data_IF_912686835848
#
_entry.id   IF_912686835848
#
_cell.length_a   1.000
_cell.length_b   1.000
_cell.length_c   1.000
_cell.angle_alpha   90.00
_cell.angle_beta   90.00
_cell.angle_gamma   90.00
#
_symmetry.space_group_name_H-M   'P 1'
#
loop_
_entity.id
_entity.type
_entity.pdbx_description
1 polymer ?
#
# COMPACT_ATOMS: atom_id res chain seq x y z
N UNK A 1 -79.39 -5.34 -31.17
CA UNK A 1 -79.11 -4.18 -31.28
C UNK A 1 -77.74 -4.16 -31.97
N UNK A 2 -77.23 -3.58 -33.08
CA UNK A 2 -76.01 -3.32 -34.34
C UNK A 2 -76.01 -2.92 -34.86
N UNK A 3 -74.69 -2.38 -35.50
CA UNK A 3 -74.33 -0.88 -36.04
C UNK A 3 -73.70 0.41 -35.65
N UNK A 4 -72.92 0.53 -35.43
CA UNK A 4 -72.76 1.76 -36.08
C UNK A 4 -71.37 1.66 -37.02
N UNK A 5 -71.24 2.07 -38.44
CA UNK A 5 -69.52 1.94 -39.12
C UNK A 5 -68.95 3.64 -39.24
N UNK A 6 -68.30 4.24 -39.09
CA UNK A 6 -67.30 5.54 -40.07
C UNK A 6 -65.58 5.08 -39.56
N UNK A 7 -65.28 5.24 -41.05
CA UNK A 7 -64.37 5.51 -41.15
C UNK A 7 -64.71 7.19 -42.55
N UNK A 8 -63.90 7.75 -42.35
CA UNK A 8 -63.27 8.81 -43.28
C UNK A 8 -62.11 9.13 -42.91
N UNK A 9 -60.53 9.63 -43.89
CA UNK A 9 -59.82 10.27 -43.45
C UNK A 9 -60.20 12.16 -44.61
N UNK A 10 -58.84 12.70 -43.59
CA UNK A 10 -58.82 13.80 -44.53
C UNK A 10 -57.79 14.20 -44.17
N UNK A 11 -56.67 15.01 -45.32
CA UNK A 11 -55.38 15.67 -45.50
C UNK A 11 -55.50 16.75 -46.22
N UNK A 12 -54.48 17.63 -47.05
CA UNK A 12 -54.18 18.98 -45.92
C UNK A 12 -53.77 19.57 -46.80
N UNK A 13 -53.27 21.01 -46.32
CA UNK A 13 -52.60 22.15 -46.39
C UNK A 13 -53.53 23.54 -46.95
N UNK A 14 -52.54 25.18 -46.67
CA UNK A 14 -51.25 24.96 -46.00
C UNK A 14 -51.60 26.85 -45.14
N UNK A 15 -50.73 26.96 -44.62
CA UNK A 15 -49.86 28.18 -43.98
C UNK A 15 -50.27 29.90 -44.50
N UNK A 16 -50.06 30.63 -43.80
CA UNK A 16 -48.88 31.60 -43.79
C UNK A 16 -48.37 32.03 -42.38
N UNK A 17 -47.22 32.54 -42.18
CA UNK A 17 -46.01 32.92 -41.62
C UNK A 17 -46.17 34.30 -40.21
N UNK A 18 -45.18 34.26 -39.65
CA UNK A 18 -44.21 35.63 -39.39
C UNK A 18 -43.52 35.30 -37.84
N UNK A 19 -42.22 35.08 -37.87
CA UNK A 19 -40.94 35.64 -37.37
C UNK A 19 -41.43 36.08 -35.82
N UNK A 20 -41.13 35.95 -34.83
CA UNK A 20 -39.07 35.95 -34.71
C UNK A 20 -38.81 35.75 -33.12
N UNK A 21 -37.80 34.89 -32.45
CA UNK A 21 -37.32 34.63 -30.92
C UNK A 21 -36.52 33.61 -30.59
N UNK A 22 -35.10 33.67 -31.15
CA UNK A 22 -34.09 33.41 -29.62
C UNK A 22 -33.98 31.57 -30.11
N UNK A 23 -33.31 31.29 -30.44
CA UNK A 23 -32.43 30.12 -30.00
C UNK A 23 -31.14 30.18 -29.40
N UNK A 24 -31.01 29.45 -28.65
CA UNK A 24 -29.84 29.30 -27.34
C UNK A 24 -29.06 28.39 -27.84
N UNK A 25 -28.25 28.29 -28.31
CA UNK A 25 -27.35 26.68 -28.67
C UNK A 25 -26.42 26.22 -27.94
N UNK A 26 -26.29 24.60 -27.79
CA UNK A 26 -25.76 24.30 -26.60
C UNK A 26 -24.56 24.34 -25.89
N UNK A 27 -23.63 24.16 -24.90
CA UNK A 27 -22.32 23.97 -24.68
C UNK A 27 -21.60 23.03 -25.47
N UNK A 28 -21.73 22.37 -26.21
CA UNK A 28 -20.92 20.94 -27.20
C UNK A 28 -20.15 21.98 -27.77
N UNK A 29 -20.13 23.04 -28.31
CA UNK A 29 -18.98 23.88 -29.25
C UNK A 29 -17.91 24.62 -28.74
N UNK A 30 -18.41 24.82 -27.04
CA UNK A 30 -17.34 26.03 -27.11
C UNK A 30 -15.75 25.07 -26.16
N UNK A 31 -15.35 23.98 -26.17
CA UNK A 31 -14.70 23.26 -26.02
C UNK A 31 -13.29 22.55 -26.89
N UNK A 32 -13.84 22.83 -28.20
CA UNK A 32 -13.53 22.23 -28.85
C UNK A 32 -12.39 23.68 -29.90
N UNK A 33 -11.94 24.29 -29.49
CA UNK A 33 -11.59 26.07 -30.22
C UNK A 33 -10.39 26.22 -28.97
N UNK A 34 -10.47 25.76 -28.00
CA UNK A 34 -9.00 26.06 -26.93
C UNK A 34 -8.23 24.94 -26.81
N UNK A 35 -7.84 23.63 -26.98
CA UNK A 35 -7.26 22.82 -27.62
C UNK A 35 -6.05 23.12 -28.80
N UNK A 36 -5.72 23.90 -28.95
CA UNK A 36 -5.19 24.32 -30.28
C UNK A 36 -3.87 25.23 -30.32
N UNK A 37 -3.57 25.91 -28.80
CA UNK A 37 -2.21 26.89 -28.55
C UNK A 37 -1.74 26.10 -27.32
N UNK A 38 -1.21 25.27 -27.07
CA UNK A 38 0.33 25.32 -26.80
C UNK A 38 1.08 23.75 -26.60
N UNK A 39 1.86 23.65 -27.69
CA UNK A 39 2.79 22.55 -27.39
C UNK A 39 3.80 22.54 -27.29
N UNK A 40 4.58 22.43 -26.24
CA UNK A 40 6.20 22.01 -26.06
C UNK A 40 6.83 21.54 -26.78
N UNK A 41 7.37 22.24 -27.44
CA UNK A 41 8.42 20.61 -28.39
C UNK A 41 9.35 20.56 -27.31
N UNK A 42 9.23 18.98 -27.12
CA UNK A 42 10.07 18.33 -26.07
C UNK A 42 11.50 18.23 -27.06
N UNK A 43 12.76 18.33 -26.84
CA UNK A 43 13.76 17.95 -27.49
C UNK A 43 14.32 16.63 -26.79
N UNK A 44 14.98 15.51 -27.69
CA UNK A 44 15.09 14.21 -27.54
C UNK A 44 16.56 14.50 -26.74
N UNK A 45 16.72 13.74 -25.56
CA UNK A 45 17.65 13.75 -24.77
C UNK A 45 18.95 13.09 -26.05
N UNK A 46 20.36 13.91 -25.93
CA UNK A 46 20.71 12.92 -26.86
C UNK A 46 21.93 11.37 -26.28
N UNK A 47 21.69 10.07 -26.84
CA UNK A 47 22.14 8.82 -26.75
C UNK A 47 23.62 8.87 -26.05
N UNK A 48 23.60 8.40 -24.67
CA UNK A 48 24.45 7.87 -24.16
C UNK A 48 25.33 6.55 -24.98
N UNK A 49 26.57 6.55 -24.77
CA UNK A 49 27.52 5.72 -25.59
C UNK A 49 27.48 4.81 -24.91
N UNK A 50 27.39 3.22 -25.58
CA UNK A 50 27.54 2.39 -24.64
C UNK A 50 29.03 1.93 -24.17
N UNK A 51 29.02 1.86 -22.66
CA UNK A 51 30.18 1.38 -22.32
C UNK A 51 30.29 -0.02 -21.73
N UNK A 52 30.51 -0.92 -23.25
CA UNK A 52 31.11 -2.39 -23.10
C UNK A 52 31.78 -2.92 -22.07
N UNK A 53 31.36 -3.65 -21.20
CA UNK A 53 32.24 -4.08 -20.14
C UNK A 53 32.88 -5.64 -20.92
N UNK A 54 34.34 -5.23 -20.82
CA UNK A 54 35.09 -6.21 -20.99
C UNK A 54 35.70 -7.31 -19.80
N UNK A 55 34.93 -8.66 -20.33
CA UNK A 55 35.07 -9.48 -19.17
C UNK A 55 36.73 -10.12 -18.84
N UNK A 56 37.33 -9.81 -17.97
CA UNK A 56 38.57 -10.65 -18.45
C UNK A 56 38.76 -12.23 -18.45
N UNK A 57 39.79 -12.48 -19.44
CA UNK A 57 39.17 -13.98 -19.82
C UNK A 57 40.02 -14.62 -18.42
N UNK A 58 39.96 -15.80 -18.13
CA UNK A 58 40.43 -17.09 -17.38
C UNK A 58 41.91 -17.17 -18.32
N UNK A 59 43.09 -16.94 -17.28
CA UNK A 59 44.09 -17.83 -17.40
C UNK A 59 44.80 -18.64 -16.70
N UNK A 60 44.82 -19.59 -16.63
CA UNK A 60 45.07 -20.33 -15.63
C UNK A 60 46.63 -20.42 -15.29
N UNK A 61 47.36 -20.23 -14.43
CA UNK A 61 48.14 -21.01 -13.87
C UNK A 61 48.25 -21.62 -12.46
N UNK A 62 49.03 -22.88 -12.48
CA UNK A 62 49.37 -23.75 -11.60
C UNK A 62 50.34 -23.90 -10.85
N UNK A 63 50.51 -23.37 -9.51
CA UNK A 63 51.93 -24.19 -8.85
C UNK A 63 51.74 -24.22 -7.29
N UNK A 64 52.15 -25.11 -6.87
CA UNK A 64 51.55 -25.75 -5.62
C UNK A 64 52.92 -25.08 -4.55
N UNK A 65 52.53 -25.81 -3.02
CA UNK A 65 52.86 -24.89 -1.75
C UNK A 65 53.70 -25.00 -1.24
N UNK A 66 54.36 -24.17 -0.18
CA UNK A 66 55.50 -24.38 1.15
C UNK A 66 55.16 -23.32 1.96
N UNK A 67 55.62 -23.91 3.40
CA UNK A 67 56.04 -23.70 4.37
C UNK A 67 55.49 -22.59 5.42
N UNK A 68 55.08 -23.53 6.07
CA UNK A 68 53.99 -22.80 7.47
C UNK A 68 55.83 -22.54 8.89
N UNK A 69 56.02 -21.47 9.14
CA UNK A 69 56.52 -21.53 10.59
C UNK A 69 55.89 -21.32 11.90
N UNK A 70 56.42 -21.92 12.66
CA UNK A 70 56.51 -22.30 14.21
C UNK A 70 56.42 -21.63 15.32
N UNK A 71 55.69 -21.92 16.53
CA UNK A 71 55.80 -21.76 17.50
C UNK A 71 57.00 -21.37 18.57
N UNK A 72 57.12 -20.90 19.25
CA UNK A 72 58.04 -21.35 20.42
C UNK A 72 57.49 -21.21 21.40
N UNK A 73 57.84 -22.68 22.36
CA UNK A 73 57.43 -22.59 23.58
C UNK A 73 58.32 -22.09 24.38
N UNK A 74 57.89 -21.28 25.61
CA UNK A 74 59.31 -21.41 26.88
C UNK A 74 58.14 -21.16 27.94
N UNK A 75 58.25 -21.91 29.56
CA UNK A 75 57.90 -21.16 30.44
C UNK A 75 58.53 -20.83 31.63
N UNK A 76 57.78 -19.96 32.60
CA UNK A 76 58.21 -19.94 33.81
C UNK A 76 58.26 -18.34 34.31
N UNK A 77 57.62 -18.33 35.76
CA UNK A 77 57.84 -18.13 36.96
C UNK A 77 57.29 -16.49 37.53
N UNK A 78 56.27 -16.00 38.00
CA UNK A 78 56.43 -15.19 39.22
C UNK A 78 56.64 -13.68 39.35
N UNK A 79 56.11 -12.54 39.41
CA UNK A 79 56.02 -11.87 40.53
C UNK A 79 55.06 -10.65 40.59
N UNK A 80 54.52 -10.42 41.16
CA UNK A 80 53.42 -9.65 42.45
C UNK A 80 52.97 -8.13 41.07
N UNK A 81 51.95 -8.02 41.68
CA UNK A 81 51.02 -6.44 41.17
C UNK A 81 51.58 -5.53 41.02
N UNK A 82 51.21 -4.51 40.58
CA UNK A 82 51.59 -3.08 40.56
C UNK A 82 50.48 -2.45 40.01
N UNK A 83 49.27 -1.79 40.32
CA UNK A 83 48.03 -0.90 39.75
C UNK A 83 49.03 0.14 39.32
N UNK A 84 49.03 0.50 37.96
CA UNK A 84 49.11 2.02 37.77
C UNK A 84 48.03 2.13 36.53
N UNK A 85 47.13 3.07 36.81
CA UNK A 85 45.89 3.37 35.57
C UNK A 85 46.71 3.80 34.32
N UNK A 86 46.50 3.45 33.30
CA UNK A 86 46.45 4.23 32.36
C UNK A 86 45.08 4.32 31.07
N UNK A 87 44.82 5.49 31.10
CA UNK A 87 43.27 6.00 29.92
C UNK A 87 43.42 5.78 29.49
N UNK A 88 42.92 4.29 28.80
CA UNK A 88 43.18 3.94 27.22
C UNK A 88 41.88 4.71 26.93
N UNK A 89 42.22 5.89 25.69
CA UNK A 89 41.48 6.53 24.70
C UNK A 89 40.52 5.40 24.28
N UNK A 90 39.69 5.08 24.23
CA UNK A 90 38.48 4.47 23.51
C UNK A 90 38.44 5.29 22.14
N UNK A 91 39.41 5.54 21.04
CA UNK A 91 38.91 5.47 19.40
C UNK A 91 38.24 5.37 19.62
N UNK A 92 36.91 5.48 19.05
CA UNK A 92 35.28 5.22 18.33
C UNK A 92 35.99 4.71 17.01
N UNK A 93 35.62 3.12 17.31
CA UNK A 93 35.49 2.19 16.04
C UNK A 93 34.36 3.06 16.18
N UNK A 94 34.05 3.83 15.20
CA UNK A 94 32.75 4.03 13.99
C UNK A 94 32.78 2.91 13.35
N UNK A 95 32.14 1.91 14.42
CA UNK A 95 31.50 0.44 13.69
C UNK A 95 30.53 1.01 12.65
N UNK A 96 30.84 0.54 11.11
CA UNK A 96 30.42 0.56 10.16
C UNK A 96 29.13 0.03 10.12
N UNK A 97 28.02 0.65 11.13
CA UNK A 97 26.42 0.61 10.79
C UNK A 97 26.42 0.65 9.34
N UNK A 98 26.40 -0.23 8.92
CA UNK A 98 25.39 -0.37 8.14
C UNK A 98 24.35 -0.02 7.95
N UNK A 99 23.81 0.99 6.96
CA UNK A 99 22.77 1.90 7.72
C UNK A 99 21.53 1.22 7.65
N UNK A 100 21.09 0.70 8.20
CA UNK A 100 20.06 -0.29 8.36
C UNK A 100 18.83 0.53 8.17
N UNK A 101 18.30 0.51 7.03
CA UNK A 101 17.40 1.70 6.51
C UNK A 101 16.06 0.91 7.40
N UNK A 102 15.76 1.92 8.37
CA UNK A 102 14.61 2.08 9.50
C UNK A 102 13.37 1.59 8.31
N UNK A 103 12.41 0.79 8.78
CA UNK A 103 11.27 0.79 8.20
C UNK A 103 10.31 1.58 8.23
N UNK A 104 9.76 2.29 7.83
CA UNK A 104 9.18 3.40 7.36
C UNK A 104 7.34 3.52 8.22
N UNK A 105 7.45 4.20 8.70
CA UNK A 105 6.47 4.53 9.68
C UNK A 105 5.28 5.30 9.12
N UNK A 106 4.00 5.68 9.66
CA UNK A 106 2.67 6.39 8.80
C UNK A 106 2.95 7.63 9.48
N UNK A 107 2.33 8.76 8.95
CA UNK A 107 2.23 10.14 8.66
C UNK A 107 1.15 10.41 9.59
N UNK A 108 0.42 9.88 9.72
CA UNK A 108 -0.71 9.84 10.66
C UNK A 108 -0.43 10.32 12.28
N UNK A 109 1.04 9.67 12.45
CA UNK A 109 1.21 9.72 13.73
C UNK A 109 1.87 11.24 14.32
N UNK A 110 1.87 12.09 13.81
CA UNK A 110 1.93 13.76 13.46
C UNK A 110 0.71 14.63 13.51
N UNK A 111 -0.37 13.58 13.20
CA UNK A 111 -1.50 15.03 13.57
C UNK A 111 -1.72 15.84 14.65
N UNK A 112 -2.24 16.45 15.03
CA UNK A 112 -2.20 16.98 15.90
C UNK A 112 -3.46 16.62 16.89
N UNK A 113 -4.41 15.91 15.65
CA UNK A 113 -5.77 15.49 16.51
C UNK A 113 -5.80 14.17 16.94
N UNK A 114 -5.53 13.97 17.83
CA UNK A 114 -5.33 12.40 18.80
C UNK A 114 -6.66 11.25 17.79
N UNK A 115 -6.50 10.56 17.62
CA UNK A 115 -7.66 9.37 16.88
C UNK A 115 -7.98 8.65 18.31
N UNK A 116 -9.41 8.34 18.01
CA UNK A 116 -9.96 7.43 19.50
C UNK A 116 -9.12 6.58 19.55
N UNK A 117 -9.28 5.72 20.43
CA UNK A 117 -8.21 4.44 20.20
C UNK A 117 -8.93 3.81 21.65
N UNK A 118 -9.32 2.43 20.67
CA UNK A 118 -9.69 0.95 21.57
C UNK A 118 -8.57 0.40 22.28
N UNK A 119 -7.87 0.12 23.17
CA UNK A 119 -7.09 -0.27 23.91
C UNK A 119 -5.81 0.65 23.35
N UNK A 120 -5.10 0.16 22.47
CA UNK A 120 -3.62 0.73 21.96
C UNK A 120 -3.84 0.84 19.89
N UNK A 121 -4.96 0.50 19.86
CA UNK A 121 -5.59 0.71 18.08
C UNK A 121 -5.98 1.96 18.04
N UNK A 122 -5.81 2.61 17.09
CA UNK A 122 -6.61 3.47 16.52
C UNK A 122 -7.39 3.71 15.14
N UNK A 123 -8.48 4.11 15.75
CA UNK A 123 -9.47 4.60 15.21
C UNK A 123 -9.67 5.76 13.91
N UNK A 124 -8.70 5.74 12.96
CA UNK A 124 -8.74 6.49 12.03
C UNK A 124 -9.97 7.09 11.19
N UNK A 125 -9.98 8.33 10.26
CA UNK A 125 -10.85 8.15 9.68
C UNK A 125 -10.74 7.98 8.13
N UNK A 126 -12.00 7.14 7.55
CA UNK A 126 -11.59 6.31 6.51
C UNK A 126 -11.92 6.77 5.01
N UNK A 127 -11.82 6.79 4.09
CA UNK A 127 -12.71 6.77 3.10
C UNK A 127 -12.96 5.42 2.56
N UNK A 128 -14.39 5.76 3.06
CA UNK A 128 -15.34 4.06 2.52
C UNK A 128 -16.52 4.41 1.75
N UNK A 129 -17.24 3.50 1.42
CA UNK A 129 -18.30 3.59 0.78
C UNK A 129 -19.02 2.51 1.77
N UNK A 130 -18.36 1.79 2.84
CA UNK A 130 -18.93 0.02 3.48
C UNK A 130 -18.95 1.07 4.78
N UNK A 131 -20.42 0.62 5.18
CA UNK A 131 -21.04 1.06 6.93
C UNK A 131 -20.25 0.41 8.12
N UNK A 132 -19.74 1.47 8.74
CA UNK A 132 -18.94 0.61 9.67
C UNK A 132 -18.75 2.25 10.98
N UNK A 133 -17.64 2.00 11.90
CA UNK A 133 -17.61 2.82 13.01
C UNK A 133 -16.97 3.64 12.50
N UNK A 134 -16.28 4.02 12.14
CA UNK A 134 -14.80 4.61 11.19
C UNK A 134 -15.60 6.19 10.82
N UNK A 135 -15.18 7.11 11.26
CA UNK A 135 -15.72 8.68 10.93
C UNK A 135 -15.42 8.45 8.75
N UNK A 136 -16.42 8.80 8.38
CA UNK A 136 -16.09 8.91 6.69
C UNK A 136 -15.51 9.95 6.25
N UNK A 137 -14.50 9.94 5.83
CA UNK A 137 -13.66 11.08 4.94
C UNK A 137 -14.88 11.84 3.77
N UNK A 138 -14.05 12.65 3.00
CA UNK A 138 -14.76 13.37 1.54
C UNK A 138 -14.22 12.69 1.30
N UNK A 139 -15.32 12.17 -0.06
CA UNK A 139 -14.66 11.54 -0.99
C UNK A 139 -13.95 12.88 -2.13
N UNK A 140 -12.59 12.27 -2.43
CA UNK A 140 -11.66 12.91 -3.27
C UNK A 140 -12.35 13.67 -4.39
N UNK A 141 -11.94 15.01 -4.65
CA UNK A 141 -12.57 15.86 -5.76
C UNK A 141 -11.33 16.19 -6.60
N UNK A 142 -11.21 15.76 -7.94
CA UNK A 142 -11.95 14.82 -9.04
C UNK A 142 -11.67 13.75 -8.53
N UNK A 143 -12.93 12.92 -8.88
CA UNK A 143 -12.89 11.61 -8.38
C UNK A 143 -12.00 10.83 -8.92
N UNK A 144 -10.48 10.52 -8.57
CA UNK A 144 -9.69 9.29 -8.69
C UNK A 144 -9.90 7.96 -8.97
N UNK A 145 -9.78 7.18 -10.16
CA UNK A 145 -9.45 5.84 -10.46
C UNK A 145 -9.27 5.06 -9.33
N UNK A 146 -10.21 3.98 -9.45
CA UNK A 146 -9.80 3.26 -8.15
C UNK A 146 -8.62 2.69 -7.35
N UNK A 147 -7.88 2.52 -8.70
CA UNK A 147 -6.48 2.07 -8.39
C UNK A 147 -5.24 3.19 -7.85
N UNK A 148 -5.75 4.76 -7.67
CA UNK A 148 -4.91 5.53 -7.59
C UNK A 148 -5.40 6.27 -6.34
N UNK A 149 -4.16 6.36 -5.60
CA UNK A 149 -4.56 7.12 -4.66
C UNK A 149 -4.30 8.63 -4.60
N UNK A 150 -5.05 9.44 -3.66
CA UNK A 150 -5.09 10.92 -3.49
C UNK A 150 -3.65 11.45 -3.02
N UNK A 151 -3.23 12.47 -3.75
CA UNK A 151 -1.92 12.77 -2.89
C UNK A 151 -1.99 13.30 -1.69
N UNK A 152 -0.71 12.97 -0.72
CA UNK A 152 -0.62 13.01 0.33
C UNK A 152 -1.04 13.80 1.51
N UNK A 153 -0.95 15.25 0.96
CA UNK A 153 -1.66 16.44 1.23
C UNK A 153 -3.40 16.88 1.04
N UNK A 154 -3.90 15.78 0.67
CA UNK A 154 -5.26 15.75 0.01
C UNK A 154 -5.63 15.39 1.28
N UNK A 155 -7.41 16.19 2.33
CA UNK A 155 -8.33 15.75 3.37
C UNK A 155 -8.94 14.46 2.45
N UNK A 156 -8.73 14.16 1.64
CA UNK A 156 -9.21 12.57 1.41
C UNK A 156 -7.68 11.11 1.08
N UNK A 157 -7.21 11.94 1.43
CA UNK A 157 -5.67 10.81 2.17
C UNK A 157 -6.18 10.43 3.00
N UNK A 158 -5.88 8.56 2.72
CA UNK A 158 -6.22 8.05 4.22
C UNK A 158 -4.85 7.26 4.59
N UNK A 159 -5.45 6.68 5.80
CA UNK A 159 -4.00 5.33 6.18
C UNK A 159 -4.26 4.36 5.21
N UNK A 160 -5.44 4.08 4.84
CA UNK A 160 -5.20 2.68 3.84
C UNK A 160 -4.46 2.96 2.81
N UNK A 161 -4.42 4.02 2.27
CA UNK A 161 -4.00 4.36 1.04
C UNK A 161 -2.17 4.29 1.35
N UNK A 162 -1.95 4.97 2.24
CA UNK A 162 -0.46 4.89 2.98
C UNK A 162 -0.04 3.46 3.26
N UNK A 163 -1.19 2.77 3.75
CA UNK A 163 -0.67 1.11 3.64
C UNK A 163 -0.24 0.39 2.37
N UNK A 164 -0.65 0.87 1.37
CA UNK A 164 -0.77 0.17 0.59
C UNK A 164 0.72 0.99 -0.70
N UNK A 165 1.10 2.26 -0.19
CA UNK A 165 2.55 2.78 -0.60
C UNK A 165 3.46 2.07 -0.04
N UNK A 166 3.18 1.99 1.38
CA UNK A 166 4.18 1.39 2.30
C UNK A 166 4.83 0.28 2.02
N UNK A 167 3.72 -0.86 1.86
CA UNK A 167 3.55 -2.09 1.57
C UNK A 167 4.64 -2.99 1.14
N UNK A 168 5.44 -2.12 -0.17
CA UNK A 168 6.72 -2.91 -1.08
C UNK A 168 7.53 -2.52 -0.39
N UNK A 169 8.04 -1.57 -0.21
CA UNK A 169 9.16 -1.08 1.00
C UNK A 169 9.27 -1.80 2.30
N UNK A 170 8.22 -2.07 2.93
CA UNK A 170 8.13 -2.70 4.83
C UNK A 170 7.99 -4.09 4.71
N UNK A 171 7.70 -4.69 3.57
CA UNK A 171 7.70 -6.62 3.62
C UNK A 171 8.88 -6.73 3.62
N UNK A 172 10.56 -5.98 3.44
CA UNK A 172 11.38 -6.79 3.62
C UNK A 172 12.11 -6.77 4.87
N UNK A 173 11.74 -5.73 6.24
CA UNK A 173 12.02 -5.71 7.02
C UNK A 173 11.12 -6.41 7.69
N UNK A 174 12.23 -6.66 9.06
CA UNK A 174 11.94 -8.02 10.09
C UNK A 174 11.77 -7.58 11.32
N UNK A 175 12.22 -6.25 11.60
CA UNK A 175 12.05 -5.60 12.86
C UNK A 175 11.35 -3.99 12.20
N UNK A 176 10.48 -3.71 12.82
CA UNK A 176 9.66 -2.76 12.90
C UNK A 176 9.46 -1.97 14.47
N UNK A 177 10.08 -1.10 14.83
CA UNK A 177 9.93 -0.18 15.95
C UNK A 177 8.50 0.77 15.56
N UNK A 178 7.57 0.74 16.71
CA UNK A 178 6.14 1.39 16.87
C UNK A 178 6.52 2.63 17.32
N UNK A 179 6.26 3.68 16.43
CA UNK A 179 6.56 4.88 17.30
C UNK A 179 5.28 5.47 17.69
N UNK A 180 3.99 5.14 16.95
CA UNK A 180 2.69 5.93 17.35
C UNK A 180 1.71 4.69 17.03
N UNK A 181 0.65 5.14 17.43
CA UNK A 181 -0.72 4.29 17.39
C UNK A 181 -0.95 3.97 15.52
N UNK A 182 -0.58 4.82 15.08
CA UNK A 182 -1.20 4.69 13.45
C UNK A 182 -0.06 3.43 12.55
N UNK A 183 1.06 3.10 13.49
CA UNK A 183 1.42 2.38 13.09
C UNK A 183 1.03 1.18 13.09
N UNK A 184 0.33 0.57 14.49
CA UNK A 184 -0.38 -0.45 14.83
C UNK A 184 -1.31 -0.71 13.62
N UNK A 185 -2.04 -0.05 13.11
CA UNK A 185 -3.29 0.07 11.93
C UNK A 185 -2.33 -0.52 10.80
N UNK A 186 -1.07 0.29 10.30
CA UNK A 186 0.17 -0.03 9.25
C UNK A 186 0.26 -1.38 9.22
N UNK A 187 1.05 -1.84 10.41
CA UNK A 187 1.05 -3.40 10.48
C UNK A 187 0.45 -4.29 9.88
N UNK A 188 -0.80 -4.02 10.54
CA UNK A 188 -1.98 -4.67 10.82
C UNK A 188 -2.68 -4.76 8.82
N UNK A 189 -2.82 -3.79 8.55
CA UNK A 189 -2.98 -3.71 7.28
C UNK A 189 -2.11 -4.13 6.13
N UNK A 190 -0.56 -4.03 6.40
CA UNK A 190 0.10 -4.75 5.66
C UNK A 190 0.47 -6.25 5.53
N UNK A 191 -0.16 -7.12 7.03
CA UNK A 191 -0.13 -8.48 6.96
C UNK A 191 -1.63 -8.44 6.26
N UNK A 192 -2.77 -8.01 6.65
CA UNK A 192 -3.81 -8.61 6.04
C UNK A 192 -3.99 -8.50 3.78
N UNK A 193 -2.94 -7.49 3.51
CA UNK A 193 -2.15 -7.34 2.23
C UNK A 193 -1.77 -8.72 1.79
N UNK A 194 -1.02 -9.06 2.65
CA UNK A 194 0.55 -10.12 2.34
C UNK A 194 -0.84 -11.31 2.43
N UNK A 195 -1.62 -11.45 2.95
CA UNK A 195 -2.88 -12.78 3.10
C UNK A 195 -3.95 -12.54 2.17
N UNK A 196 -4.39 -11.30 1.58
CA UNK A 196 -4.84 -11.35 0.59
C UNK A 196 -4.18 -11.53 -0.66
N UNK A 197 -3.17 -11.21 -1.00
CA UNK A 197 -2.23 -11.76 -2.17
C UNK A 197 -1.64 -13.43 -2.37
N UNK A 198 -1.84 -13.83 -1.36
CA UNK A 198 -1.69 -15.36 -1.03
C UNK A 198 -2.78 -16.11 -1.66
N UNK A 199 -4.21 -15.73 -1.52
CA UNK A 199 -5.65 -15.95 -2.12
C UNK A 199 -5.47 -15.39 -3.50
N UNK A 200 -5.03 -14.79 -4.39
CA UNK A 200 -4.81 -14.25 -5.69
C UNK A 200 -4.22 -15.47 -6.14
N UNK A 201 -4.60 -16.59 -7.03
CA UNK A 201 -4.25 -17.47 -7.49
C UNK A 201 -3.38 -16.91 -9.21
N UNK A 202 -2.20 -17.32 -9.39
CA UNK A 202 -1.28 -16.47 -10.55
C UNK A 202 -2.06 -16.28 -12.05
N UNK A 203 -3.12 -17.03 -12.09
CA UNK A 203 -3.99 -17.22 -13.71
C UNK A 203 -5.72 -16.60 -12.98
N UNK A 204 -5.81 -16.57 -12.17
CA UNK A 204 -7.09 -15.76 -11.65
C UNK A 204 -7.39 -14.70 -12.54
N UNK A 205 -8.84 -14.74 -13.39
CA UNK A 205 -9.34 -13.54 -13.67
C UNK A 205 -9.87 -12.60 -12.60
N UNK A 206 -9.81 -11.36 -12.38
CA UNK A 206 -10.57 -10.18 -11.42
C UNK A 206 -11.29 -10.63 -11.02
N UNK A 207 -12.66 -11.22 -11.78
CA UNK A 207 -14.32 -11.77 -10.92
C UNK A 207 -13.69 -13.06 -10.14
N UNK A 208 -12.79 -13.72 -10.08
CA UNK A 208 -12.95 -15.08 -9.06
C UNK A 208 -11.96 -14.41 -8.13
N UNK A 209 -10.91 -14.13 -8.48
CA UNK A 209 -10.11 -12.77 -7.32
C UNK A 209 -10.76 -12.49 -6.26
N UNK A 210 -11.67 -11.25 -7.12
CA UNK A 210 -12.54 -10.39 -5.90
C UNK A 210 -13.32 -11.24 -5.28
N UNK A 211 -14.08 -12.76 -5.72
CA UNK A 211 -14.57 -13.31 -5.12
C UNK A 211 -14.15 -13.97 -4.09
N UNK A 212 -12.95 -14.71 -4.17
CA UNK A 212 -11.79 -15.01 -2.81
C UNK A 212 -11.36 -13.91 -2.12
N UNK A 213 -10.81 -12.98 -2.11
CA UNK A 213 -10.62 -11.84 -1.70
C UNK A 213 -11.48 -11.16 -0.75
N UNK A 214 -12.71 -10.96 -1.51
CA UNK A 214 -14.12 -10.29 -0.50
C UNK A 214 -14.54 -11.29 0.45
N UNK A 215 -14.30 -12.55 -0.16
CA UNK A 215 -14.89 -13.67 1.01
C UNK A 215 -13.78 -13.55 2.73
N UNK A 216 -12.50 -13.15 2.32
CA UNK A 216 -11.51 -12.82 3.07
C UNK A 216 -11.66 -11.46 4.05
N UNK A 217 -12.01 -10.65 3.08
CA UNK A 217 -12.48 -9.71 3.74
C UNK A 217 -13.69 -9.58 4.71
N UNK A 218 -14.88 -10.19 4.39
CA UNK A 218 -16.10 -10.30 5.01
C UNK A 218 -16.23 -11.16 6.29
N UNK A 219 -14.89 -12.05 6.47
CA UNK A 219 -14.81 -13.12 7.55
C UNK A 219 -14.57 -12.60 8.67
N UNK A 220 -15.58 -12.42 10.10
CA UNK A 220 -15.68 -11.60 11.17
C UNK A 220 -15.06 -12.67 12.13
N UNK A 221 -14.70 -14.18 11.66
CA UNK A 221 -13.90 -15.06 12.59
C UNK A 221 -12.23 -14.64 12.53
N UNK A 222 -12.26 -13.52 12.49
CA UNK A 222 -10.46 -13.10 13.00
C UNK A 222 -9.65 -13.18 14.31
N UNK A 223 -8.91 -13.12 14.55
CA UNK A 223 -7.90 -12.67 15.91
C UNK A 223 -8.12 -11.32 16.04
N UNK A 224 -8.48 -10.79 17.29
CA UNK A 224 -8.29 -9.06 17.44
C UNK A 224 -6.96 -9.38 18.77
N UNK A 225 -6.46 -8.21 18.91
CA UNK A 225 -5.87 -7.43 19.67
C UNK A 225 -6.08 -8.57 21.02
N UNK A 226 -5.49 -9.41 21.93
CA UNK A 226 -6.20 -10.14 22.90
C UNK A 226 -6.49 -11.73 23.16
N UNK A 227 -6.80 -11.86 21.97
CA UNK A 227 -6.69 -13.42 21.42
C UNK A 227 -5.32 -13.97 20.98
N UNK A 228 -5.54 -14.92 21.34
CA UNK A 228 -4.23 -16.20 21.41
C UNK A 228 -3.73 -16.41 20.12
N UNK A 229 -4.49 -16.30 18.83
CA UNK A 229 -4.56 -16.66 17.82
C UNK A 229 -3.83 -15.35 17.22
N UNK A 230 -3.65 -14.13 17.62
CA UNK A 230 -3.33 -12.90 17.21
C UNK A 230 -1.35 -12.84 17.34
N UNK A 231 -0.82 -12.55 16.41
CA UNK A 231 0.59 -12.95 16.08
C UNK A 231 1.30 -11.83 16.96
N UNK A 232 0.72 -10.99 17.47
CA UNK A 232 1.63 -9.81 18.24
C UNK A 232 0.79 -9.31 19.37
N UNK A 233 0.10 -10.14 20.21
CA UNK A 233 -0.09 -9.71 21.63
C UNK A 233 0.94 -8.87 22.80
N UNK A 234 2.36 -8.66 22.53
CA UNK A 234 2.80 -7.80 23.24
C UNK A 234 3.09 -6.37 23.10
N UNK A 235 2.49 -6.44 21.66
CA UNK A 235 3.09 -4.98 21.21
C UNK A 235 1.48 -3.96 20.99
N UNK A 236 -0.05 -5.01 21.16
CA UNK A 236 -1.24 -5.00 21.14
C UNK A 236 -1.93 -4.52 22.40
N UNK A 237 -2.72 -3.84 22.87
CA UNK A 237 -3.61 -4.01 23.67
C UNK A 237 -4.89 -4.67 23.92
N UNK A 238 -5.36 -5.28 24.61
CA UNK A 238 -6.66 -5.98 24.26
C UNK A 238 -7.81 -4.76 24.55
N UNK A 239 -9.04 -5.07 24.13
CA UNK A 239 -10.20 -3.86 24.46
C UNK A 239 -10.37 -4.03 25.81
N UNK A 240 -10.80 -3.13 26.62
CA UNK A 240 -11.27 -2.86 27.96
C UNK A 240 -12.33 -3.40 28.50
N UNK A 241 -13.43 -3.52 27.48
CA UNK A 241 -14.96 -3.68 27.42
C UNK A 241 -15.24 -4.69 26.20
N UNK A 242 -16.40 -5.43 26.52
CA UNK A 242 -17.28 -6.11 25.29
C UNK A 242 -17.34 -5.39 23.92
N UNK A 243 -18.12 -4.55 24.56
CA UNK A 243 -18.69 -2.99 23.71
C UNK A 243 -17.65 -2.69 22.45
N UNK A 244 -16.26 -2.37 22.95
CA UNK A 244 -15.03 -2.34 22.64
C UNK A 244 -14.52 -3.02 21.49
N UNK A 245 -14.29 -4.21 22.18
CA UNK A 245 -14.16 -5.40 21.35
C UNK A 245 -15.09 -5.65 20.30
N UNK A 246 -16.38 -5.51 20.11
CA UNK A 246 -17.52 -5.32 18.99
C UNK A 246 -17.00 -4.42 18.16
N UNK A 247 -16.89 -2.89 18.33
CA UNK A 247 -16.28 -1.99 17.74
C UNK A 247 -15.24 -2.19 17.12
N UNK A 248 -14.04 -2.72 17.71
CA UNK A 248 -12.69 -2.99 17.27
C UNK A 248 -12.91 -4.13 15.66
N UNK A 249 -13.64 -4.80 16.19
CA UNK A 249 -13.81 -5.89 15.33
C UNK A 249 -14.82 -5.42 14.30
N UNK A 250 -15.90 -4.36 13.98
CA UNK A 250 -16.44 -3.83 12.77
C UNK A 250 -15.36 -2.63 12.36
N UNK A 251 -14.80 -2.03 12.82
CA UNK A 251 -13.82 -1.17 12.37
C UNK A 251 -12.61 -1.56 11.16
N UNK A 252 -12.32 -3.30 12.21
CA UNK A 252 -11.56 -4.13 11.19
C UNK A 252 -11.73 -4.59 9.88
N UNK A 253 -13.03 -4.93 10.03
CA UNK A 253 -13.60 -5.24 9.10
C UNK A 253 -13.86 -4.39 8.15
N UNK A 254 -14.39 -3.10 8.23
CA UNK A 254 -14.44 -2.21 7.23
C UNK A 254 -13.36 -1.61 6.55
N UNK A 255 -12.22 -1.61 7.84
CA UNK A 255 -10.47 -2.08 6.66
C UNK A 255 -10.07 -2.41 5.76
N UNK A 256 -10.66 -3.85 6.06
CA UNK A 256 -10.58 -5.31 5.30
C UNK A 256 -11.30 -5.29 3.78
N UNK A 257 -12.52 -4.83 4.15
CA UNK A 257 -13.01 -4.42 2.88
C UNK A 257 -12.63 -3.26 2.08
N UNK A 258 -12.42 -2.42 2.35
CA UNK A 258 -11.66 -1.19 1.58
C UNK A 258 -10.78 -1.37 1.08
N UNK A 259 -9.64 -1.74 1.76
CA UNK A 259 -8.30 -2.84 1.35
C UNK A 259 -8.35 -3.90 0.47
N UNK A 260 -9.09 -4.83 0.40
CA UNK A 260 -9.21 -5.06 -0.61
C UNK A 260 -9.94 -4.99 -1.61
N UNK A 261 -10.64 -4.08 -1.69
CA UNK A 261 -11.67 -3.35 -3.02
C UNK A 261 -10.31 -2.57 -3.82
N UNK A 262 -9.36 -1.63 -2.80
CA UNK A 262 -8.56 -1.07 -3.30
C UNK A 262 -7.20 -1.84 -4.25
N UNK A 263 -6.94 -3.09 -3.43
CA UNK A 263 -5.85 -3.41 -3.73
C UNK A 263 -6.58 -4.26 -4.89
N UNK A 264 -6.99 -5.29 -4.87
CA UNK A 264 -7.98 -6.05 -6.88
C UNK A 264 -7.83 -4.63 -7.85
N UNK A 265 -8.25 -3.36 -7.37
CA UNK A 265 -8.58 -2.17 -8.60
C UNK A 265 -6.31 -2.09 -8.94
N UNK A 266 -5.74 -1.97 -8.03
CA UNK A 266 -4.10 -2.05 -8.18
C UNK A 266 -3.47 -3.45 -9.14
N UNK A 267 -4.15 -4.32 -8.35
CA UNK A 267 -3.38 -6.17 -9.34
C UNK A 267 -3.98 -5.86 -10.27
N UNK A 268 -5.09 -5.51 -10.66
CA UNK A 268 -5.52 -5.61 -12.17
C UNK A 268 -5.79 -4.36 -12.92
N UNK A 269 -4.90 -3.36 -12.75
CA UNK A 269 -4.84 -2.36 -13.73
C UNK A 269 -4.50 -2.54 -15.26
N UNK A 270 -3.59 -3.29 -14.93
CA UNK A 270 -3.27 -3.36 -16.43
C UNK A 270 -3.88 -4.53 -17.47
N UNK A 271 -4.42 -5.82 -16.74
CA UNK A 271 -4.98 -6.36 -16.78
C UNK A 271 -5.63 -7.30 -16.73
N UNK A 272 -7.52 -7.04 -16.73
CA UNK A 272 -8.80 -8.21 -15.95
C UNK A 272 -8.02 -9.29 -15.94
N UNK A 273 -7.65 -10.14 -16.64
CA UNK A 273 -7.47 -11.14 -16.88
C UNK A 273 -6.69 -12.25 -16.44
N UNK A 274 -5.22 -11.46 -16.23
CA UNK A 274 -4.30 -11.51 -15.05
C UNK A 274 -3.59 -10.67 -14.09
N UNK A 275 -3.96 -11.38 -13.03
CA UNK A 275 -2.87 -10.20 -11.76
C UNK A 275 -1.21 -10.15 -12.24
N UNK A 276 -1.31 -8.41 -11.79
CA UNK A 276 0.35 -8.28 -11.75
C UNK A 276 1.41 -9.26 -10.97
N UNK A 277 2.03 -9.40 -11.95
CA UNK A 277 3.42 -10.25 -11.31
C UNK A 277 3.76 -9.15 -10.30
N UNK A 278 4.05 -7.90 -10.47
CA UNK A 278 5.29 -7.41 -9.14
C UNK A 278 4.39 -7.54 -8.23
N UNK A 279 3.25 -7.40 -7.94
CA UNK A 279 2.01 -7.94 -6.56
C UNK A 279 2.25 -8.69 -6.32
N UNK A 280 2.28 -10.23 -7.06
CA UNK A 280 2.31 -11.26 -6.60
C UNK A 280 4.04 -11.73 -6.48
N UNK A 281 4.98 -10.97 -6.73
CA UNK A 281 5.96 -11.54 -6.10
C UNK A 281 6.29 -11.32 -4.93
N UNK A 282 5.74 -10.78 -4.05
CA UNK A 282 5.89 -10.44 -2.59
C UNK A 282 4.97 -11.89 -1.67
N UNK A 283 4.28 -12.44 -2.59
CA UNK A 283 3.37 -13.81 -1.41
C UNK A 283 4.43 -14.30 -0.49
N UNK A 284 5.30 -14.47 -1.37
CA UNK A 284 6.49 -15.27 -0.32
C UNK A 284 7.38 -14.70 0.74
N UNK A 285 7.13 -13.49 0.99
CA UNK A 285 7.94 -12.49 2.06
C UNK A 285 6.63 -12.51 3.09
N UNK A 286 7.17 -12.46 4.47
CA UNK A 286 6.42 -12.54 5.39
C UNK A 286 6.99 -10.99 6.17
N UNK A 287 6.12 -9.98 6.50
CA UNK A 287 6.76 -8.72 7.24
C UNK A 287 6.63 -9.43 8.74
N UNK A 288 7.98 -9.02 9.00
CA UNK A 288 8.12 -9.28 10.64
C UNK A 288 8.49 -10.82 10.84
N UNK A 289 8.44 -12.01 9.72
CA UNK A 289 8.50 -13.12 9.90
C UNK A 289 6.98 -13.88 10.40
N UNK A 290 5.77 -12.55 10.84
CA UNK A 290 4.72 -13.36 11.15
C UNK A 290 3.38 -13.11 9.81
N UNK A 291 2.32 -13.59 9.83
CA UNK A 291 1.09 -13.79 9.29
C UNK A 291 -0.05 -13.87 10.17
N UNK A 292 -1.28 -13.46 9.80
CA UNK A 292 -2.28 -13.19 10.48
C UNK A 292 -3.42 -14.95 10.19
#
# INVERSE_FOLDING_TARGET
>A
MAKWRGAVAVAPLPLPAVRQGSEVPSEAQALEVSRRKEAPVLRRPPARPLVTWVLPRRGDDSFEPHAEPRRPTTNCKHRKASNLSSTVQQSSVERLTVAIMPAYNSVFNQDPNPPRLIGNFPLLPLRTKTRGPAYTLPAASPPLPPGESPDPDSESYDVLDEVLALFRANTFFRNFEIQGPADRLLVYGIWFLSDCLQRIKPNAAARDAQKDVTNLALDLNFAIPGDPAFPLNQMYEPPRDRQDAEQLRQYMSQVRQELAARLLARVYADDETKPSKWWLSFTKRKFMGKAL
#
